data_IF_331074125520
#
_entry.id   IF_331074125520
#
_cell.length_a   1.000
_cell.length_b   1.000
_cell.length_c   1.000
_cell.angle_alpha   90.00
_cell.angle_beta   90.00
_cell.angle_gamma   90.00
#
_symmetry.space_group_name_H-M   'P 1'
#
loop_
_entity.id
_entity.type
_entity.pdbx_description
1 polymer ?
#
# COMPACT_ATOMS: atom_id res chain seq x y z
N UNK A 1 24.29 -4.64 -6.93
CA UNK A 1 23.42 -3.75 -7.74
C UNK A 1 22.18 -3.98 -8.02
N UNK A 2 21.08 -4.51 -7.09
CA UNK A 2 20.17 -4.82 -7.19
C UNK A 2 18.63 -3.72 -6.94
N UNK A 3 17.67 -3.75 -7.94
CA UNK A 3 16.59 -3.13 -7.95
C UNK A 3 17.35 -1.17 -8.42
N UNK A 4 17.69 -1.30 -9.24
CA UNK A 4 18.07 0.24 -9.79
C UNK A 4 17.75 0.27 -11.36
N UNK A 5 17.08 -1.24 -11.98
CA UNK A 5 16.01 -0.06 -13.14
C UNK A 5 17.32 -0.93 -14.44
N UNK A 6 16.71 -0.88 -15.41
CA UNK A 6 17.21 -0.99 -17.17
C UNK A 6 17.97 -0.21 -17.23
N UNK A 7 18.32 0.86 -17.25
CA UNK A 7 19.51 1.88 -17.18
C UNK A 7 20.68 1.74 -16.21
N UNK A 8 20.99 1.46 -15.38
CA UNK A 8 21.55 1.17 -14.11
C UNK A 8 22.24 -0.59 -14.44
N UNK A 9 21.62 -1.18 -15.26
CA UNK A 9 22.05 -2.34 -15.43
C UNK A 9 22.54 -2.27 -17.07
N UNK A 10 22.24 -1.14 -17.89
CA UNK A 10 23.15 -1.07 -19.08
C UNK A 10 24.23 -0.24 -18.94
N UNK A 11 24.11 0.82 -17.72
CA UNK A 11 25.57 1.37 -16.79
C UNK A 11 26.44 0.12 -16.36
N UNK A 12 26.02 -0.61 -15.60
CA UNK A 12 26.97 -1.78 -15.46
C UNK A 12 27.79 -2.50 -16.43
N UNK A 13 26.48 -2.97 -17.39
CA UNK A 13 27.12 -3.52 -18.32
C UNK A 13 28.48 -2.74 -19.49
N UNK A 14 28.37 -2.09 -19.38
CA UNK A 14 29.32 -0.65 -19.92
C UNK A 14 30.50 -0.55 -19.27
N UNK A 15 30.41 -0.67 -17.87
CA UNK A 15 31.35 -0.85 -16.95
C UNK A 15 32.61 -2.00 -16.64
N UNK A 16 31.35 -3.31 -17.07
CA UNK A 16 32.27 -4.43 -17.50
C UNK A 16 32.54 -4.62 -18.30
N UNK A 17 32.55 -4.03 -19.96
CA UNK A 17 33.09 -4.47 -20.71
C UNK A 17 32.04 -5.49 -21.36
N UNK A 18 30.70 -5.66 -20.90
CA UNK A 18 29.66 -7.02 -21.11
C UNK A 18 28.80 -6.43 -22.50
N UNK A 19 28.51 -7.40 -23.10
CA UNK A 19 27.36 -6.84 -23.89
C UNK A 19 26.29 -6.07 -23.40
N UNK A 20 25.44 -5.47 -24.60
CA UNK A 20 24.37 -4.48 -24.10
C UNK A 20 23.20 -5.67 -23.24
N UNK A 21 22.44 -5.54 -22.27
CA UNK A 21 21.61 -5.84 -21.83
C UNK A 21 20.28 -5.88 -22.43
N UNK A 22 19.28 -6.95 -21.81
CA UNK A 22 18.09 -6.95 -23.31
C UNK A 22 17.39 -5.34 -23.58
N UNK A 23 16.71 -4.88 -24.52
CA UNK A 23 16.36 -3.72 -25.04
C UNK A 23 15.13 -3.02 -23.91
N UNK A 24 14.87 -2.15 -24.02
CA UNK A 24 14.09 -1.24 -22.80
C UNK A 24 13.05 -2.65 -23.08
N UNK A 25 12.29 -2.56 -24.39
CA UNK A 25 11.30 -3.44 -24.74
C UNK A 25 10.44 -4.18 -24.25
N UNK A 26 11.79 -5.42 -24.06
CA UNK A 26 11.95 -6.35 -23.48
C UNK A 26 11.82 -6.87 -22.29
N UNK A 27 12.75 -5.87 -21.77
CA UNK A 27 12.75 -5.71 -19.98
C UNK A 27 11.13 -4.91 -19.64
N UNK A 28 10.85 -4.19 -20.00
CA UNK A 28 9.15 -3.78 -19.64
C UNK A 28 8.30 -5.36 -19.94
N UNK A 29 8.49 -5.78 -20.88
CA UNK A 29 8.10 -7.38 -21.02
C UNK A 29 8.01 -8.36 -20.09
N UNK A 30 9.40 -8.45 -19.59
CA UNK A 30 9.93 -9.43 -18.26
C UNK A 30 9.26 -8.50 -17.25
N UNK A 31 9.45 -7.73 -17.07
CA UNK A 31 8.58 -7.23 -15.53
C UNK A 31 7.25 -7.52 -15.84
N UNK A 32 6.50 -7.11 -16.66
CA UNK A 32 5.20 -7.58 -16.59
C UNK A 32 4.25 -8.39 -16.60
N UNK A 33 5.36 -9.60 -17.05
CA UNK A 33 5.34 -11.27 -17.07
C UNK A 33 5.64 -11.36 -15.15
N UNK A 34 6.74 -10.94 -14.79
CA UNK A 34 6.93 -11.17 -13.79
C UNK A 34 5.77 -10.39 -12.33
N UNK A 35 5.60 -9.44 -12.56
CA UNK A 35 4.06 -8.54 -11.95
C UNK A 35 3.28 -9.23 -11.87
N UNK A 36 2.76 -10.09 -12.96
CA UNK A 36 1.51 -10.70 -13.13
C UNK A 36 1.81 -11.56 -12.41
N UNK A 37 2.90 -12.64 -12.57
CA UNK A 37 3.03 -14.64 -11.74
C UNK A 37 2.77 -13.86 -10.60
N UNK A 38 3.20 -12.57 -9.89
CA UNK A 38 4.12 -12.64 -8.58
C UNK A 38 2.49 -12.11 -7.95
N UNK A 39 1.22 -11.13 -8.32
CA UNK A 39 0.73 -11.19 -8.07
C UNK A 39 -0.65 -11.87 -8.00
N UNK A 40 -0.57 -12.87 -8.55
CA UNK A 40 -1.42 -14.15 -8.82
C UNK A 40 -0.91 -15.17 -7.60
N UNK A 41 0.46 -15.51 -6.87
CA UNK A 41 1.19 -15.84 -6.27
C UNK A 41 0.84 -15.62 -4.90
N UNK A 42 1.17 -13.96 -4.76
CA UNK A 42 0.69 -13.20 -3.63
C UNK A 42 -0.74 -13.22 -3.17
N UNK A 43 -1.77 -12.90 -4.03
CA UNK A 43 -3.06 -13.15 -4.22
C UNK A 43 -3.84 -14.16 -2.88
N UNK A 44 -3.15 -15.30 -3.86
CA UNK A 44 -2.87 -16.92 -2.81
C UNK A 44 -2.46 -17.10 -1.80
N UNK A 45 -1.19 -16.51 -1.47
CA UNK A 45 -0.83 -16.76 0.02
C UNK A 45 -1.37 -15.93 0.62
N UNK A 46 -1.77 -14.93 0.48
CA UNK A 46 -2.46 -13.86 0.98
C UNK A 46 -4.07 -14.51 1.49
N UNK A 47 -5.01 -15.25 0.75
CA UNK A 47 -6.23 -15.89 1.05
C UNK A 47 -5.67 -16.89 2.06
N UNK A 48 -4.33 -18.07 1.35
CA UNK A 48 -4.24 -18.70 2.35
C UNK A 48 -4.15 -18.29 3.89
N UNK A 49 -3.38 -17.21 3.77
CA UNK A 49 -3.12 -16.45 5.36
C UNK A 49 -4.28 -15.76 6.15
N UNK A 50 -5.65 -15.78 4.99
CA UNK A 50 -6.92 -15.29 5.56
C UNK A 50 -7.58 -16.83 6.23
N UNK A 51 -7.66 -17.37 5.44
CA UNK A 51 -8.21 -18.92 5.93
C UNK A 51 -7.31 -19.52 7.03
N UNK A 52 -6.25 -19.64 7.38
CA UNK A 52 -5.54 -19.87 8.41
C UNK A 52 -5.37 -18.73 9.60
N UNK A 53 -5.83 -17.82 9.69
CA UNK A 53 -6.00 -16.94 10.87
C UNK A 53 -7.73 -16.97 11.11
N UNK A 54 -8.58 -17.27 10.02
CA UNK A 54 -9.85 -17.73 10.66
C UNK A 54 -9.70 -18.72 11.45
N UNK A 55 -8.91 -20.01 10.91
CA UNK A 55 -8.74 -21.34 12.07
C UNK A 55 -8.40 -21.25 13.40
N UNK A 56 -7.57 -20.16 13.48
CA UNK A 56 -6.44 -19.94 14.57
C UNK A 56 -8.06 -19.21 15.69
N UNK A 57 -8.00 -18.28 15.13
CA UNK A 57 -9.36 -16.88 15.87
C UNK A 57 -10.53 -18.28 15.83
N UNK A 58 -10.57 -18.91 15.77
CA UNK A 58 -11.83 -20.05 15.24
C UNK A 58 -13.33 -18.60 14.71
N UNK A 59 -13.00 -17.96 13.96
CA UNK A 59 -13.81 -17.01 13.46
C UNK A 59 -13.97 -16.22 12.11
N UNK A 60 -14.84 -16.17 11.52
CA UNK A 60 -15.04 -15.07 10.47
C UNK A 60 -14.56 -13.76 10.46
N UNK A 61 -14.55 -13.49 11.99
CA UNK A 61 -14.32 -12.40 12.70
C UNK A 61 -13.13 -11.97 12.94
N UNK A 62 -11.48 -11.63 12.58
CA UNK A 62 -10.54 -12.07 12.97
C UNK A 62 -9.53 -10.20 13.61
N UNK A 63 -8.86 -10.43 14.29
CA UNK A 63 -8.13 -9.53 14.83
C UNK A 63 -6.76 -9.26 13.94
N UNK A 64 -6.73 -8.05 13.30
CA UNK A 64 -5.25 -7.59 12.45
C UNK A 64 -4.88 -6.38 13.22
N UNK A 65 -3.48 -6.34 12.57
CA UNK A 65 -2.48 -5.54 12.90
C UNK A 65 -2.70 -4.56 11.17
N UNK A 66 -2.43 -3.32 11.36
CA UNK A 66 -2.10 -2.44 9.76
C UNK A 66 -1.02 -1.31 10.08
N UNK A 67 -0.36 -1.45 9.32
CA UNK A 67 0.84 -0.41 9.11
C UNK A 67 1.17 -0.15 7.36
N UNK A 68 1.86 1.59 7.50
CA UNK A 68 2.19 2.12 6.23
C UNK A 68 3.56 2.00 6.41
N UNK A 69 3.93 2.08 5.39
CA UNK A 69 5.46 2.15 4.75
C UNK A 69 5.71 3.38 3.57
N UNK A 70 6.39 3.94 3.39
CA UNK A 70 6.80 4.97 2.90
C UNK A 70 8.22 4.95 1.82
N UNK A 71 8.38 5.31 0.63
CA UNK A 71 9.24 4.96 -0.26
C UNK A 71 10.40 6.22 0.30
N UNK A 72 10.16 7.49 0.71
CA UNK A 72 11.28 8.31 1.19
C UNK A 72 11.03 8.55 2.48
N UNK A 73 11.81 8.82 3.66
CA UNK A 73 11.49 9.58 5.02
C UNK A 73 10.53 10.55 4.84
N UNK A 74 10.14 11.08 5.81
CA UNK A 74 9.33 11.97 5.82
C UNK A 74 7.76 12.17 4.75
N UNK A 75 6.70 13.04 5.85
CA UNK A 75 5.46 13.32 4.97
C UNK A 75 5.43 13.62 3.52
N UNK A 76 6.69 13.63 2.89
CA UNK A 76 6.97 14.01 1.32
C UNK A 76 6.11 12.91 0.42
N UNK A 77 6.40 11.46 0.66
CA UNK A 77 6.30 10.24 -0.31
C UNK A 77 5.40 10.67 -1.12
N UNK A 78 5.25 9.99 -1.94
CA UNK A 78 4.58 10.05 -3.35
C UNK A 78 4.45 8.30 -3.66
N UNK A 79 4.93 7.39 -2.84
CA UNK A 79 4.46 6.50 -2.93
C UNK A 79 4.70 5.37 -1.51
N UNK A 80 3.25 5.23 -1.27
CA UNK A 80 3.34 4.48 0.19
C UNK A 80 2.85 2.92 -0.25
N UNK A 81 2.90 1.71 0.65
CA UNK A 81 2.48 0.63 0.97
C UNK A 81 1.95 0.49 2.04
N UNK A 82 0.98 0.19 1.84
CA UNK A 82 -0.22 -0.22 3.13
C UNK A 82 -0.44 -1.94 3.45
N UNK A 83 -0.15 -2.47 4.29
CA UNK A 83 -0.05 -3.94 4.56
C UNK A 83 -1.50 -4.33 5.92
N UNK A 84 -1.75 -5.11 5.99
CA UNK A 84 -2.47 -6.03 6.97
C UNK A 84 -1.80 -7.34 7.26
N UNK A 85 -1.92 -7.44 8.30
CA UNK A 85 -1.38 -8.52 9.02
C UNK A 85 -2.33 -9.34 9.75
N UNK A 86 -2.82 -10.81 10.23
CA UNK A 86 -3.32 -11.45 10.75
C UNK A 86 -2.24 -11.46 12.16
N UNK A 87 -3.21 -11.03 13.75
CA UNK A 87 -2.55 -10.67 14.68
C UNK A 87 -2.36 -12.02 15.13
N UNK A 88 -2.83 -13.60 15.27
CA UNK A 88 -2.53 -14.49 15.89
C UNK A 88 -1.79 -15.42 14.99
N UNK A 89 -1.90 -15.53 13.44
CA UNK A 89 -0.96 -16.01 12.05
C UNK A 89 -0.07 -15.62 12.17
N UNK A 90 0.29 -14.27 12.64
CA UNK A 90 1.55 -13.09 12.24
C UNK A 90 1.64 -13.16 10.36
N UNK A 91 0.95 -13.40 9.58
CA UNK A 91 1.16 -13.50 8.36
C UNK A 91 0.06 -11.95 7.68
N UNK A 92 0.78 -11.91 6.77
CA UNK A 92 0.09 -11.01 5.58
C UNK A 92 -0.81 -11.66 5.09
N UNK A 93 -1.76 -10.36 5.22
CA UNK A 93 -3.54 -11.03 5.02
C UNK A 93 -3.64 -9.95 3.76
N UNK A 94 -3.79 -8.66 3.79
CA UNK A 94 -3.46 -7.70 2.50
C UNK A 94 -2.38 -6.53 2.37
N UNK A 95 -2.01 -6.49 1.14
CA UNK A 95 -1.10 -5.40 0.48
C UNK A 95 -1.98 -4.20 -0.11
N UNK A 96 -1.42 -3.14 -0.11
CA UNK A 96 -2.19 -1.86 -1.13
C UNK A 96 -1.02 -1.13 -1.16
N UNK A 97 -0.88 -0.83 -2.61
CA UNK A 97 -0.03 0.39 -3.29
C UNK A 97 -0.76 1.41 -3.52
N UNK A 98 -0.57 2.66 -2.61
CA UNK A 98 -0.59 3.97 -2.68
C UNK A 98 0.03 4.95 -3.58
N UNK A 99 -0.25 5.76 -4.38
CA UNK A 99 0.58 6.25 -4.54
C UNK A 99 -0.30 8.09 -5.69
N UNK A 100 0.05 8.85 -5.35
CA UNK A 100 0.16 10.20 -5.62
C UNK A 100 0.73 10.51 -7.01
N UNK A 101 1.46 10.01 -7.85
CA UNK A 101 2.61 10.05 -8.65
C UNK A 101 2.01 9.34 -9.46
N UNK A 102 2.14 9.94 -10.97
CA UNK A 102 2.19 8.67 -12.62
C UNK A 102 3.22 9.82 -13.36
N UNK A 103 4.30 8.62 -13.76
CA UNK A 103 5.34 9.58 -14.62
C UNK A 103 4.47 9.84 -16.12
N UNK A 104 3.89 9.15 -16.17
CA UNK A 104 2.85 9.47 -17.53
C UNK A 104 1.97 10.54 -17.54
N UNK A 105 1.56 10.74 -16.04
CA UNK A 105 0.79 12.12 -15.77
C UNK A 105 1.51 13.40 -16.39
N UNK A 106 2.68 13.24 -15.51
CA UNK A 106 3.92 14.22 -15.51
C UNK A 106 4.56 14.51 -16.28
N UNK A 107 4.81 13.62 -17.39
CA UNK A 107 5.52 14.03 -18.95
C UNK A 107 4.16 14.39 -19.67
N UNK A 108 2.80 13.96 -19.72
CA UNK A 108 1.66 14.64 -20.74
C UNK A 108 1.32 16.02 -20.09
N UNK A 109 1.86 16.43 -18.95
CA UNK A 109 1.24 17.61 -18.34
C UNK A 109 2.57 18.43 -18.63
N UNK A 110 3.47 18.29 -18.48
CA UNK A 110 4.41 19.02 -19.64
C UNK A 110 4.74 18.78 -21.37
N UNK A 111 4.54 17.93 -21.83
CA UNK A 111 4.45 17.76 -23.65
C UNK A 111 3.07 18.56 -23.84
N UNK A 112 2.12 18.59 -23.21
CA UNK A 112 0.97 19.61 -23.62
C UNK A 112 0.99 20.91 -22.64
N UNK A 113 1.61 21.06 -22.22
CA UNK A 113 1.94 22.43 -21.12
C UNK A 113 1.81 23.83 -22.71
N UNK A 114 2.62 23.23 -23.52
CA UNK A 114 2.57 24.54 -24.76
C UNK A 114 1.66 24.05 -25.57
N UNK A 115 0.35 23.22 -25.42
CA UNK A 115 -0.51 22.58 -26.73
C UNK A 115 -1.60 23.20 -26.57
N UNK A 116 -2.57 23.31 -27.25
CA UNK A 116 -4.17 23.57 -26.87
C UNK A 116 -4.76 22.33 -25.86
N UNK A 117 -5.49 22.87 -24.52
CA UNK A 117 -6.20 22.24 -23.01
C UNK A 117 -6.79 20.97 -24.15
N UNK A 118 -7.23 20.89 -25.07
CA UNK A 118 -7.64 19.96 -25.97
C UNK A 118 -7.23 18.88 -26.16
N UNK A 119 -5.95 19.10 -26.54
CA UNK A 119 -4.68 17.63 -26.61
C UNK A 119 -4.40 16.44 -25.43
N UNK A 120 -4.60 17.46 -23.99
CA UNK A 120 -4.47 17.03 -22.92
C UNK A 120 -5.60 16.17 -22.57
N UNK A 121 -6.67 16.97 -22.63
CA UNK A 121 -8.26 16.19 -22.53
C UNK A 121 -8.46 14.85 -23.43
N UNK A 122 -8.11 15.01 -24.76
CA UNK A 122 -8.27 13.50 -25.27
C UNK A 122 -6.97 12.58 -24.68
N UNK A 123 -6.03 12.67 -24.70
CA UNK A 123 -5.13 12.06 -23.88
C UNK A 123 -5.62 11.14 -22.39
N UNK A 124 -6.26 11.92 -21.59
CA UNK A 124 -6.32 11.69 -20.60
C UNK A 124 -7.55 10.20 -20.02
N UNK A 125 -8.48 10.20 -21.13
CA UNK A 125 -9.13 9.18 -20.66
C UNK A 125 -8.76 7.98 -21.21
N UNK A 126 -7.97 8.02 -22.50
CA UNK A 126 -6.90 6.82 -22.93
C UNK A 126 -6.09 6.33 -21.86
N UNK A 127 -5.08 7.42 -20.83
CA UNK A 127 -4.57 7.06 -20.02
C UNK A 127 -5.18 6.56 -18.74
N UNK A 128 -6.67 6.80 -18.50
CA UNK A 128 -6.52 6.59 -16.81
C UNK A 128 -7.01 5.24 -16.81
N UNK A 129 -7.13 4.13 -17.39
CA UNK A 129 -6.55 2.62 -17.19
C UNK A 129 -5.53 2.34 -16.35
N UNK A 130 -4.62 3.02 -17.09
CA UNK A 130 -2.84 2.37 -16.78
C UNK A 130 -2.46 3.47 -16.03
N UNK A 131 -3.21 4.31 -15.12
CA UNK A 131 -2.75 5.80 -14.32
C UNK A 131 -2.24 4.81 -12.92
N UNK A 132 -0.97 4.99 -12.58
CA UNK A 132 -0.66 4.35 -11.04
C UNK A 132 -0.78 5.51 -10.57
N UNK A 133 -1.53 6.65 -10.19
CA UNK A 133 -1.81 7.47 -9.57
C UNK A 133 -3.32 7.17 -9.28
N UNK A 134 -3.47 6.96 -7.53
CA UNK A 134 -4.55 6.19 -7.02
C UNK A 134 -5.44 7.24 -5.69
N UNK A 135 -4.36 7.64 -5.39
CA UNK A 135 -4.73 8.47 -4.07
C UNK A 135 -4.08 10.42 -4.28
N UNK A 136 -5.19 10.96 -3.91
CA UNK A 136 -5.12 12.03 -3.53
C UNK A 136 -5.12 12.89 -2.75
N UNK A 137 -3.94 13.50 -2.00
CA UNK A 137 -3.84 14.44 -0.93
C UNK A 137 -2.38 14.18 -0.50
N UNK A 138 -2.50 14.39 0.99
CA UNK A 138 -0.70 14.11 1.91
C UNK A 138 -0.92 12.85 1.59
N UNK A 139 0.54 12.53 1.86
CA UNK A 139 1.27 11.45 2.16
C UNK A 139 1.09 10.50 3.41
N UNK A 140 -0.01 11.37 4.67
CA UNK A 140 -0.41 10.27 6.03
C UNK A 140 -1.98 10.35 5.51
N UNK A 141 -2.67 10.45 4.60
CA UNK A 141 -3.74 9.89 4.47
C UNK A 141 -3.56 9.03 3.14
N UNK A 142 -2.67 8.65 2.64
CA UNK A 142 -2.33 7.03 1.86
C UNK A 142 -3.15 6.29 3.06
N UNK A 143 -2.37 6.20 4.08
CA UNK A 143 -2.63 5.16 5.08
C UNK A 143 -3.91 4.80 5.78
N UNK A 144 -4.54 5.83 5.18
CA UNK A 144 -6.04 6.11 5.97
C UNK A 144 -6.72 5.40 4.79
N UNK A 145 -6.86 5.99 3.32
CA UNK A 145 -7.22 5.38 2.32
C UNK A 145 -6.78 3.90 2.11
N UNK A 146 -5.56 3.24 2.48
CA UNK A 146 -4.99 2.08 2.19
C UNK A 146 -5.91 1.02 3.22
N UNK A 147 -6.09 1.88 4.51
CA UNK A 147 -7.22 0.82 5.26
C UNK A 147 -8.21 0.56 5.19
N UNK A 148 -8.90 1.88 4.91
CA UNK A 148 -10.45 1.80 4.11
C UNK A 148 -10.31 0.82 2.98
N UNK A 149 -9.50 0.58 2.02
CA UNK A 149 -9.55 -0.07 1.08
C UNK A 149 -9.75 -1.42 1.36
N UNK A 150 -8.66 -1.84 2.45
CA UNK A 150 -8.46 -3.16 3.03
C UNK A 150 -9.97 -3.82 3.62
N UNK A 151 -10.89 -2.47 4.77
CA UNK A 151 -11.88 -3.26 4.80
C UNK A 151 -13.02 -3.38 4.03
N UNK A 152 -13.29 -2.66 3.02
CA UNK A 152 -14.10 -2.60 2.45
C UNK A 152 -13.90 -4.30 0.89
N UNK A 153 -12.86 -4.10 1.10
CA UNK A 153 -12.52 -5.66 0.07
C UNK A 153 -12.44 -6.97 0.90
N UNK A 154 -12.37 -6.57 2.47
CA UNK A 154 -12.04 -7.73 2.75
C UNK A 154 -12.91 -9.55 3.01
N UNK A 155 -14.03 -8.81 2.83
CA UNK A 155 -15.26 -10.21 2.66
C UNK A 155 -15.27 -10.64 1.36
N UNK A 156 -15.07 -9.61 0.26
CA UNK A 156 -15.10 -9.66 -1.01
C UNK A 156 -13.97 -10.84 -1.41
N UNK A 157 -12.47 -10.54 -1.09
CA UNK A 157 -11.56 -11.05 -1.41
C UNK A 157 -10.36 -12.00 -0.56
N UNK A 158 -10.93 -11.47 0.86
CA UNK A 158 -10.52 -12.71 1.80
C UNK A 158 -11.54 -13.51 2.69
N UNK A 159 -12.86 -13.17 2.97
CA UNK A 159 -13.60 -14.13 3.13
C UNK A 159 -13.77 -14.00 4.43
N UNK A 160 -12.82 -12.72 5.20
CA UNK A 160 -13.42 -12.85 6.62
C UNK A 160 -13.48 -10.97 6.55
N UNK A 161 -14.04 -10.92 8.02
CA UNK A 161 -14.30 -9.20 8.72
C UNK A 161 -13.25 -8.93 9.52
N UNK A 162 -12.46 -7.84 9.25
CA UNK A 162 -11.62 -7.18 10.45
C UNK A 162 -12.60 -6.30 11.71
N UNK A 163 -12.49 -6.98 12.42
CA UNK A 163 -13.44 -6.48 14.03
C UNK A 163 -12.48 -6.05 14.75
N UNK A 164 -11.60 -6.02 14.69
CA UNK A 164 -10.53 -6.09 16.05
C UNK A 164 -8.98 -5.07 15.31
N UNK A 165 -9.10 -3.97 15.32
CA UNK A 165 -7.58 -3.30 14.66
C UNK A 165 -6.56 -2.95 15.81
N UNK A 166 -5.53 -3.78 15.32
CA UNK A 166 -4.14 -2.84 15.87
C UNK A 166 -3.38 -2.13 15.31
N UNK A 167 -3.41 -0.40 15.80
CA UNK A 167 -3.09 0.47 14.51
C UNK A 167 -1.55 0.79 15.35
N UNK A 168 -0.84 1.74 14.85
CA UNK A 168 -0.33 2.66 15.93
C UNK A 168 -0.70 4.29 15.99
N UNK A 169 0.02 4.36 17.09
CA UNK A 169 -1.48 5.49 18.16
C UNK A 169 -1.99 6.60 17.45
N UNK A 170 -2.38 6.61 16.17
CA UNK A 170 -2.94 7.21 14.95
C UNK A 170 -4.35 7.22 15.02
N UNK A 171 -5.09 8.19 16.55
CA UNK A 171 -6.38 7.76 16.52
C UNK A 171 -7.35 8.31 15.22
N UNK A 172 -6.84 9.30 13.78
CA UNK A 172 -7.60 9.33 12.87
C UNK A 172 -7.90 8.47 12.27
N UNK A 173 -7.03 7.39 11.94
CA UNK A 173 -6.75 6.09 10.88
C UNK A 173 -8.21 5.21 11.34
N UNK A 174 -8.28 4.57 12.24
CA UNK A 174 -9.11 4.10 12.85
C UNK A 174 -10.59 5.08 13.05
N UNK A 175 -10.35 6.05 13.43
CA UNK A 175 -11.85 7.04 12.92
C UNK A 175 -12.85 6.77 11.86
N UNK A 176 -11.58 7.60 11.15
CA UNK A 176 -12.38 7.32 9.56
C UNK A 176 -12.53 5.66 8.92
N UNK A 177 -11.72 4.79 9.36
CA UNK A 177 -12.36 3.46 9.42
C UNK A 177 -13.89 3.27 9.83
N UNK A 178 -14.07 3.43 10.98
CA UNK A 178 -15.26 3.47 11.81
C UNK A 178 -16.12 4.25 11.58
N UNK A 179 -16.45 5.28 10.44
CA UNK A 179 -16.89 5.70 10.13
C UNK A 179 -17.52 5.95 8.38
N UNK A 180 -16.45 4.72 7.65
CA UNK A 180 -16.76 4.40 6.29
C UNK A 180 -17.92 3.51 6.72
N UNK A 181 -18.20 2.74 7.85
CA UNK A 181 -19.08 1.23 8.03
C UNK A 181 -19.01 0.64 7.10
N UNK A 182 -17.83 -0.52 7.23
CA UNK A 182 -17.57 -1.34 5.98
C UNK A 182 -18.32 -2.62 5.86
N UNK A 183 -18.56 -2.77 7.44
CA UNK A 183 -19.66 -4.23 7.64
C UNK A 183 -20.85 -3.38 8.24
N UNK A 184 -21.24 -2.55 8.35
CA UNK A 184 -23.17 -2.31 7.92
C UNK A 184 -22.83 -1.51 8.93
N UNK A 185 -24.07 -0.44 9.77
CA UNK A 185 -24.60 0.17 10.72
C UNK A 185 -24.66 -0.51 11.89
N UNK A 186 -24.34 -2.00 12.23
CA UNK A 186 -24.98 -3.08 13.32
C UNK A 186 -23.48 -3.57 13.95
N UNK A 187 -22.39 -3.19 12.89
CA UNK A 187 -20.96 -3.89 13.55
C UNK A 187 -19.85 -2.80 13.58
N UNK A 188 -19.65 -2.86 14.59
CA UNK A 188 -17.98 -2.12 15.20
C UNK A 188 -16.92 -2.28 15.39
N UNK A 189 -16.19 -2.12 14.80
CA UNK A 189 -14.47 -2.27 14.12
C UNK A 189 -14.17 -1.52 16.35
N UNK A 190 -13.65 -2.33 16.34
CA UNK A 190 -12.83 -2.45 17.68
C UNK A 190 -11.18 -1.93 17.73
N UNK A 191 -10.97 -0.99 18.27
CA UNK A 191 -9.38 -0.21 18.51
C UNK A 191 -8.97 -1.40 19.42
N UNK A 192 -7.31 -2.26 19.35
CA UNK A 192 -6.92 -2.83 20.52
C UNK A 192 -5.66 -1.62 20.38
N UNK A 193 -5.22 -1.08 21.76
CA UNK A 193 -4.19 -0.49 21.88
C UNK A 193 -2.75 -1.30 21.49
N UNK A 194 -1.92 -1.13 20.95
CA UNK A 194 -0.52 -2.11 20.56
C UNK A 194 0.09 -2.11 22.23
N UNK A 195 0.60 -2.71 22.46
CA UNK A 195 1.37 -2.70 23.66
C UNK A 195 2.99 -1.80 23.51
N UNK A 196 3.45 -2.15 22.53
CA UNK A 196 5.11 -1.38 22.15
C UNK A 196 4.45 0.10 21.73
N UNK A 197 3.18 0.88 21.64
CA UNK A 197 2.96 2.06 21.68
C UNK A 197 2.68 2.31 23.57
N UNK A 198 2.32 1.51 23.93
CA UNK A 198 1.81 1.54 25.61
C UNK A 198 3.29 2.43 26.58
N UNK A 199 3.82 1.22 25.99
CA UNK A 199 5.81 1.31 26.20
C UNK A 199 6.06 2.60 25.79
N UNK A 200 6.50 3.22 24.90
CA UNK A 200 6.28 4.35 24.45
C UNK A 200 5.75 5.20 25.54
N UNK A 201 4.94 5.60 25.37
CA UNK A 201 3.93 6.49 26.18
C UNK A 201 4.44 6.85 27.67
N UNK A 202 4.32 5.19 28.52
CA UNK A 202 5.54 5.21 29.62
C UNK A 202 6.34 5.81 29.84
N UNK A 203 7.19 5.29 28.98
CA UNK A 203 8.93 6.25 28.82
C UNK A 203 8.82 7.65 28.98
N UNK A 204 8.18 8.12 27.44
CA UNK A 204 7.79 9.93 27.63
C UNK A 204 7.20 10.45 28.96
N UNK A 205 6.29 9.43 29.40
CA UNK A 205 5.35 10.53 30.58
C UNK A 205 6.76 10.25 32.14
N UNK A 206 7.89 9.46 32.00
CA UNK A 206 8.36 9.20 33.43
C UNK A 206 9.71 10.34 33.10
N UNK A 207 9.45 10.54 31.42
CA UNK A 207 10.87 12.16 31.42
C UNK A 207 10.15 13.60 31.82
N UNK A 208 8.86 13.48 31.72
CA UNK A 208 8.17 14.65 32.37
C UNK A 208 7.76 14.86 33.29
N UNK A 209 7.81 14.09 34.31
CA UNK A 209 7.67 14.06 35.81
C UNK A 209 8.96 14.53 36.50
N UNK A 210 9.87 14.42 36.11
CA UNK A 210 11.41 15.08 36.68
C UNK A 210 11.86 16.08 35.98
N UNK A 211 10.85 17.40 36.92
CA UNK A 211 11.31 18.60 36.75
C UNK A 211 10.58 19.34 37.87
#
# INVERSE_FOLDING_TARGET
MIGKGAKSLQKFSSYMALPAPVSQKSYDKINDKILRATTIVANSCMKKAAEEEELLTGSLDIMVSGDGTWKTRDHSSVVGVCTVIGAESGKVIDIDVMSSYCKSCEVSKKLYADKSKSSYQQWQPHHAMSCQKNHFGSSSKMEVEGMKNFFRRSVAERGVRYLSYIGDGDASTFKDVCEDKPYGINTTIEKVECVGHVQKRMVLRSINTTS
#
